data_IF_912742560441
#
_entry.id   IF_912742560441
#
_cell.length_a   1.000
_cell.length_b   1.000
_cell.length_c   1.000
_cell.angle_alpha   90.00
_cell.angle_beta   90.00
_cell.angle_gamma   90.00
#
_symmetry.space_group_name_H-M   'P 1'
#
loop_
_entity.id
_entity.type
_entity.pdbx_description
1 polymer ?
#
# COMPACT_ATOMS: atom_id res chain seq x y z
N UNK A 1 26.13 39.74 -46.51
CA UNK A 1 24.88 39.14 -45.97
C UNK A 1 25.13 37.77 -45.29
N UNK A 2 25.00 37.96 -43.99
CA UNK A 2 25.22 37.03 -43.34
C UNK A 2 24.41 35.62 -43.36
N UNK A 3 23.96 34.57 -43.63
CA UNK A 3 23.24 33.54 -43.81
C UNK A 3 23.10 33.80 -41.35
N UNK A 4 21.40 33.68 -40.89
CA UNK A 4 21.37 33.02 -40.15
C UNK A 4 22.12 32.11 -39.44
N UNK A 5 22.49 31.46 -38.55
CA UNK A 5 23.35 29.99 -38.54
C UNK A 5 21.72 29.24 -37.35
N UNK A 6 20.92 28.84 -38.44
CA UNK A 6 20.07 27.93 -38.01
C UNK A 6 20.28 27.29 -37.03
N UNK A 7 20.43 26.91 -35.63
CA UNK A 7 20.17 25.72 -34.97
C UNK A 7 18.94 24.74 -35.29
N UNK A 8 19.06 23.56 -35.39
CA UNK A 8 17.88 22.80 -35.39
C UNK A 8 18.32 21.90 -34.96
N UNK A 9 17.70 21.64 -33.77
CA UNK A 9 17.73 20.36 -33.08
C UNK A 9 16.71 19.31 -33.26
N UNK A 10 17.16 18.66 -33.59
CA UNK A 10 16.67 17.24 -34.32
C UNK A 10 16.55 16.31 -32.90
N UNK A 11 14.97 15.79 -33.00
CA UNK A 11 15.21 15.03 -32.07
C UNK A 11 14.23 13.55 -32.36
N UNK A 12 15.45 12.67 -32.93
CA UNK A 12 15.22 11.53 -33.34
C UNK A 12 13.40 10.78 -32.64
N UNK A 13 12.63 10.93 -33.22
CA UNK A 13 11.28 9.76 -32.95
C UNK A 13 11.86 8.88 -31.80
N UNK A 14 12.53 8.28 -31.84
CA UNK A 14 12.66 7.03 -31.21
C UNK A 14 13.47 8.07 -29.77
N UNK A 15 14.37 8.61 -29.76
CA UNK A 15 14.55 9.39 -28.81
C UNK A 15 13.07 10.09 -27.44
N UNK A 16 12.79 10.90 -28.46
CA UNK A 16 11.47 11.33 -28.17
C UNK A 16 10.28 10.19 -27.43
N UNK A 17 10.68 9.24 -27.94
CA UNK A 17 9.69 8.00 -27.58
C UNK A 17 9.99 7.68 -26.25
N UNK A 18 11.49 7.16 -26.28
CA UNK A 18 11.65 6.29 -25.04
C UNK A 18 11.69 7.60 -24.18
N UNK A 19 11.53 8.56 -23.76
CA UNK A 19 11.82 9.97 -22.83
C UNK A 19 10.15 9.78 -22.92
N UNK A 20 9.74 9.60 -23.42
CA UNK A 20 8.00 9.99 -22.95
C UNK A 20 7.97 8.49 -22.29
N UNK A 21 8.16 7.21 -22.85
CA UNK A 21 7.72 6.02 -22.00
C UNK A 21 8.27 5.69 -20.68
N UNK A 22 9.84 6.41 -20.15
CA UNK A 22 10.51 6.89 -19.20
C UNK A 22 9.71 7.15 -18.15
N UNK A 23 9.36 8.23 -18.24
CA UNK A 23 8.20 9.42 -17.89
C UNK A 23 6.87 8.83 -17.32
N UNK A 24 6.91 7.98 -18.64
CA UNK A 24 5.11 7.05 -18.49
C UNK A 24 5.40 6.01 -17.14
N UNK A 25 6.63 5.38 -17.12
CA UNK A 25 7.28 3.78 -16.42
C UNK A 25 6.91 5.01 -14.98
N UNK A 26 7.58 5.69 -14.89
CA UNK A 26 7.36 6.29 -13.23
C UNK A 26 6.18 6.77 -12.93
N UNK A 27 5.20 7.27 -14.28
CA UNK A 27 4.04 7.89 -13.20
C UNK A 27 3.47 6.99 -12.96
N UNK A 28 3.11 5.68 -13.78
CA UNK A 28 2.36 4.29 -13.31
C UNK A 28 2.90 3.45 -12.17
N UNK A 29 3.91 3.60 -11.99
CA UNK A 29 5.02 3.03 -10.50
C UNK A 29 4.89 4.07 -9.93
N UNK A 30 4.39 5.96 -9.63
CA UNK A 30 3.57 6.43 -8.41
C UNK A 30 2.71 6.25 -8.14
N UNK A 31 1.51 6.02 -9.29
CA UNK A 31 0.13 5.31 -9.60
C UNK A 31 -0.37 4.61 -8.67
N UNK A 32 0.91 3.36 -8.72
CA UNK A 32 0.39 1.81 -8.23
C UNK A 32 1.06 2.23 -6.42
N UNK A 33 1.78 3.01 -6.46
CA UNK A 33 2.42 3.26 -5.36
C UNK A 33 1.70 3.72 -4.36
N UNK A 34 1.18 5.14 -4.75
CA UNK A 34 -0.41 5.30 -3.90
C UNK A 34 -1.74 4.56 -3.92
N UNK A 35 -2.27 4.17 -4.93
CA UNK A 35 -2.98 2.81 -4.60
C UNK A 35 -3.13 1.48 -3.78
N UNK A 36 -1.08 1.46 -3.61
CA UNK A 36 -0.82 0.75 -2.52
C UNK A 36 -0.94 0.40 -1.55
N UNK A 37 -0.71 2.15 -1.11
CA UNK A 37 -1.16 2.70 0.66
C UNK A 37 -2.68 3.29 0.76
N UNK A 38 -3.03 3.58 -0.10
CA UNK A 38 -4.72 3.80 -0.30
C UNK A 38 -5.25 2.19 0.34
N UNK A 39 -4.71 1.08 -0.12
CA UNK A 39 -5.65 -0.13 -0.30
C UNK A 39 -5.16 -0.35 1.26
N UNK A 40 -3.68 -0.17 1.49
CA UNK A 40 -3.37 -0.56 3.28
C UNK A 40 -4.22 0.31 4.19
N UNK A 41 -4.39 1.75 4.20
CA UNK A 41 -5.58 2.28 4.71
C UNK A 41 -6.66 1.75 4.78
N UNK A 42 -7.07 0.61 3.71
CA UNK A 42 -8.43 0.34 3.95
C UNK A 42 -8.91 -0.98 4.50
N UNK A 43 -7.35 -1.73 4.97
CA UNK A 43 -7.25 -2.76 5.87
C UNK A 43 -7.26 -2.27 6.59
N UNK A 44 -6.34 -1.36 7.25
CA UNK A 44 -5.85 -0.65 8.56
C UNK A 44 -7.33 -0.41 9.25
N UNK A 45 -8.39 0.24 8.27
CA UNK A 45 -9.56 0.68 9.04
C UNK A 45 -10.34 0.00 9.38
N UNK A 46 -10.58 -1.30 8.35
CA UNK A 46 -11.33 -2.41 8.74
C UNK A 46 -11.15 -3.81 9.65
N UNK A 47 -10.06 -3.25 9.58
CA UNK A 47 -9.19 -4.66 10.51
C UNK A 47 -9.45 -3.87 12.06
N UNK A 48 -9.64 -2.48 12.05
CA UNK A 48 -9.70 -1.72 13.24
C UNK A 48 -10.97 -1.70 13.28
N UNK A 49 -11.72 -1.97 12.89
CA UNK A 49 -13.22 -2.36 13.14
C UNK A 49 -13.83 -3.87 13.62
N UNK A 50 -12.82 -4.51 12.86
CA UNK A 50 -13.04 -6.23 13.52
C UNK A 50 -11.98 -6.32 14.94
N UNK A 51 -11.10 -5.25 15.31
CA UNK A 51 -10.50 -5.98 16.49
C UNK A 51 -11.57 -5.86 17.59
N UNK A 52 -11.35 -6.78 18.56
CA UNK A 52 -12.16 -6.67 19.69
C UNK A 52 -11.89 -5.14 20.61
N UNK A 53 -12.83 -4.85 20.84
CA UNK A 53 -13.02 -3.20 21.96
C UNK A 53 -12.42 -3.73 23.24
N UNK A 54 -12.49 -4.51 23.53
CA UNK A 54 -11.90 -4.57 24.95
C UNK A 54 -10.42 -4.64 24.79
N UNK A 55 -10.10 -4.78 23.72
CA UNK A 55 -8.44 -4.35 23.34
C UNK A 55 -8.51 -3.35 22.58
N UNK A 56 -9.13 -2.11 23.41
CA UNK A 56 -8.88 -0.64 22.71
C UNK A 56 -7.41 -0.23 22.92
N UNK A 57 -6.02 -0.93 23.38
CA UNK A 57 -4.96 -0.58 23.24
C UNK A 57 -4.56 -0.92 21.69
N UNK A 58 -5.14 -2.18 21.15
CA UNK A 58 -4.73 -3.04 20.03
C UNK A 58 -5.07 -2.08 19.06
N UNK A 59 -6.16 -1.35 19.16
CA UNK A 59 -7.40 -0.73 17.88
C UNK A 59 -6.19 0.47 17.27
N UNK A 60 -5.30 1.25 18.31
CA UNK A 60 -4.58 2.11 18.31
C UNK A 60 -3.34 1.91 17.98
N UNK A 61 -2.92 0.47 18.40
CA UNK A 61 -1.37 0.34 17.35
C UNK A 61 -1.59 -0.39 16.36
N UNK A 62 -2.60 -0.14 14.86
CA UNK A 62 -2.35 -0.38 13.87
C UNK A 62 -1.65 0.41 13.09
N UNK A 63 -0.70 -0.32 12.01
CA UNK A 63 0.34 0.40 11.35
C UNK A 63 -0.26 0.12 9.83
N UNK A 64 0.33 1.34 9.21
CA UNK A 64 0.39 1.10 7.48
C UNK A 64 1.59 1.66 7.17
N UNK A 65 2.46 0.83 6.74
CA UNK A 65 4.02 0.74 6.24
C UNK A 65 4.23 0.73 4.80
N UNK A 66 4.53 1.62 4.11
CA UNK A 66 4.94 1.31 2.48
C UNK A 66 4.59 2.45 1.39
N UNK A 67 4.00 2.02 0.00
CA UNK A 67 4.92 1.20 -0.17
C UNK A 67 6.39 0.33 -0.57
N UNK A 68 7.13 0.04 0.22
CA UNK A 68 8.50 -0.36 0.59
C UNK A 68 8.84 -0.81 -0.34
N UNK A 69 10.02 -0.60 -1.21
CA UNK A 69 10.34 -1.47 -2.88
C UNK A 69 11.46 -2.30 -1.68
N UNK A 70 11.10 -3.80 -2.28
CA UNK A 70 12.02 -5.08 -2.15
C UNK A 70 12.62 -5.38 -3.40
N UNK A 71 13.58 -5.03 -3.78
CA UNK A 71 13.56 -5.39 -5.26
C UNK A 71 13.38 -5.17 -6.23
N UNK A 72 12.02 -6.06 -7.12
CA UNK A 72 11.29 -5.52 -8.20
C UNK A 72 10.21 -5.36 -7.68
N UNK A 73 9.93 -6.14 -6.38
CA UNK A 73 8.24 -5.87 -5.77
C UNK A 73 8.40 -4.76 -4.88
N UNK A 74 6.82 -4.04 -5.10
CA UNK A 74 6.22 -3.07 -3.56
C UNK A 74 5.76 -3.96 -2.67
N UNK A 75 6.09 -3.52 -1.56
CA UNK A 75 5.51 -4.10 -0.59
C UNK A 75 4.79 -3.24 0.30
N UNK A 76 3.85 -3.76 0.81
CA UNK A 76 2.35 -2.20 1.81
C UNK A 76 2.61 -3.66 3.00
N UNK A 77 3.18 -2.87 4.33
CA UNK A 77 2.83 -3.72 5.26
C UNK A 77 1.44 -3.30 6.23
N UNK A 78 0.64 -3.96 6.39
CA UNK A 78 -0.20 -3.63 7.41
C UNK A 78 -0.39 -5.06 8.40
N UNK A 79 -0.45 -4.21 9.74
CA UNK A 79 0.02 -4.61 11.01
C UNK A 79 -0.40 -3.83 12.13
N UNK A 80 -0.14 -4.63 13.46
CA UNK A 80 0.10 -4.30 14.60
C UNK A 80 1.15 -4.30 15.35
N UNK A 81 0.89 -3.07 16.09
CA UNK A 81 2.64 -2.90 17.02
C UNK A 81 3.94 -3.48 16.23
N UNK A 82 3.57 -2.25 15.66
CA UNK A 82 5.11 -2.20 14.60
C UNK A 82 6.72 -2.77 15.60
N UNK A 83 6.82 -2.19 16.40
CA UNK A 83 8.18 -2.53 17.26
C UNK A 83 7.53 -3.57 18.33
N UNK A 84 6.61 -4.52 18.28
CA UNK A 84 6.44 -5.37 18.69
C UNK A 84 6.85 -6.17 20.13
N UNK A 85 7.48 -6.99 21.03
CA UNK A 85 8.44 -7.22 21.75
C UNK A 85 10.07 -6.55 21.84
N UNK A 86 10.32 -5.51 21.09
CA UNK A 86 11.52 -5.05 20.71
C UNK A 86 11.41 -3.67 21.62
N UNK A 87 10.54 -3.69 21.87
CA UNK A 87 10.39 -2.24 22.88
C UNK A 87 10.17 -2.86 23.87
N UNK A 88 11.05 -2.22 25.20
CA UNK A 88 11.19 -2.56 26.29
C UNK A 88 9.16 -2.63 27.32
N UNK A 89 8.66 -1.98 26.80
CA UNK A 89 7.15 -2.20 27.30
C UNK A 89 6.19 -2.41 26.22
N UNK A 90 6.52 -2.95 25.25
CA UNK A 90 5.84 -3.79 23.93
C UNK A 90 5.35 -5.36 24.65
N UNK A 91 4.10 -5.34 24.77
CA UNK A 91 3.98 -6.38 24.76
C UNK A 91 3.38 -6.97 23.53
N UNK A 92 4.13 -8.23 23.04
CA UNK A 92 3.20 -9.08 21.49
C UNK A 92 1.73 -9.45 21.85
N UNK A 93 0.89 -8.29 22.52
CA UNK A 93 -0.38 -9.23 22.72
C UNK A 93 -1.31 -9.18 21.08
N UNK A 94 -0.99 -8.75 20.13
CA UNK A 94 -1.83 -8.49 19.07
C UNK A 94 -1.72 -10.25 19.06
N UNK A 95 -0.71 -11.22 18.02
CA UNK A 95 -0.88 -12.55 17.91
C UNK A 95 -2.35 -13.23 18.95
N UNK A 96 -1.73 -13.22 20.09
CA UNK A 96 -2.75 -14.22 20.78
C UNK A 96 -3.74 -13.49 20.60
N UNK A 97 -4.41 -12.73 20.33
CA UNK A 97 -5.80 -11.95 20.45
C UNK A 97 -5.95 -11.93 18.73
N UNK A 98 -5.36 -12.20 18.07
CA UNK A 98 -5.75 -12.38 16.67
C UNK A 98 -5.74 -13.92 16.20
N UNK A 99 -4.69 -14.89 17.27
CA UNK A 99 -5.08 -16.18 16.49
C UNK A 99 -5.76 -17.09 17.76
N UNK A 100 -6.55 -16.88 18.72
CA UNK A 100 -7.23 -17.04 19.65
C UNK A 100 -8.70 -17.17 18.91
N UNK A 101 -9.07 -17.75 18.60
CA UNK A 101 -10.44 -18.45 17.72
C UNK A 101 -11.44 -18.84 18.42
N UNK A 102 -10.94 -19.50 19.63
CA UNK A 102 -12.08 -20.40 20.52
C UNK A 102 -12.39 -19.25 22.23
N UNK A 103 -12.20 -18.15 21.67
CA UNK A 103 -12.46 -16.64 22.37
C UNK A 103 -13.71 -16.31 22.33
N UNK A 104 -15.17 -16.27 22.66
CA UNK A 104 -15.98 -15.62 22.33
C UNK A 104 -16.10 -13.92 22.85
N UNK A 105 -15.83 -13.11 21.77
CA UNK A 105 -15.78 -11.68 21.84
C UNK A 105 -17.22 -10.85 21.58
N UNK A 106 -17.58 -10.27 22.72
CA UNK A 106 -18.83 -9.65 22.95
C UNK A 106 -19.16 -8.51 21.65
N UNK A 107 -17.68 -8.20 21.38
CA UNK A 107 -17.40 -7.32 19.87
C UNK A 107 -15.93 -7.21 19.53
N UNK A 108 -16.33 -7.65 18.02
CA UNK A 108 -14.95 -8.06 17.42
C UNK A 108 -14.75 -9.36 16.74
N UNK A 109 -13.61 -9.58 16.45
CA UNK A 109 -13.67 -11.27 16.15
C UNK A 109 -11.92 -11.99 16.22
N UNK A 110 -11.93 -13.03 16.00
CA UNK A 110 -10.18 -13.45 16.10
C UNK A 110 -10.32 -13.42 14.25
N UNK A 111 -8.69 -13.16 14.00
CA UNK A 111 -8.21 -13.08 12.44
C UNK A 111 -8.89 -11.69 12.09
N UNK A 112 -8.98 -10.41 12.77
CA UNK A 112 -9.14 -9.76 12.38
C UNK A 112 -8.72 -9.06 11.18
N UNK A 113 -7.38 -9.21 10.73
CA UNK A 113 -6.08 -8.72 9.85
C UNK A 113 -6.36 -9.71 8.93
N UNK A 114 -6.29 -10.74 9.10
CA UNK A 114 -6.54 -11.74 7.85
C UNK A 114 -8.02 -11.51 7.12
N UNK A 115 -8.96 -11.57 8.06
CA UNK A 115 -10.24 -11.29 7.51
C UNK A 115 -10.47 -9.85 6.89
N UNK A 116 -9.97 -9.19 7.58
CA UNK A 116 -9.61 -7.50 7.05
C UNK A 116 -9.20 -7.83 5.27
N UNK A 117 -8.14 -8.25 4.94
CA UNK A 117 -7.42 -8.60 3.92
C UNK A 117 -8.81 -9.43 2.78
N UNK A 118 -8.62 -10.16 3.19
CA UNK A 118 -9.68 -11.41 2.08
C UNK A 118 -11.00 -11.25 2.26
N UNK A 119 -11.86 -9.97 2.66
CA UNK A 119 -12.54 -8.91 2.48
C UNK A 119 -12.35 -8.35 1.18
N UNK A 120 -11.20 -7.36 1.15
CA UNK A 120 -10.76 -6.72 0.14
C UNK A 120 -10.08 -7.04 -0.99
N UNK A 121 -9.62 -7.80 -1.00
CA UNK A 121 -8.59 -8.75 -1.81
C UNK A 121 -9.16 -8.70 -3.28
N UNK A 122 -10.26 -9.35 -3.04
CA UNK A 122 -11.50 -9.30 -4.73
C UNK A 122 -11.81 -8.27 -4.86
N UNK A 123 -11.29 -6.60 -4.56
CA UNK A 123 -11.60 -5.55 -5.20
C UNK A 123 -10.43 -4.97 -5.52
N UNK A 124 -8.93 -5.48 -5.14
CA UNK A 124 -7.94 -4.69 -4.67
C UNK A 124 -7.44 -4.75 -6.33
N UNK A 125 -7.22 -5.81 -7.25
CA UNK A 125 -7.05 -5.71 -8.27
C UNK A 125 -8.07 -4.78 -9.06
N UNK A 126 -9.00 -4.69 -9.10
CA UNK A 126 -10.12 -3.83 -9.59
C UNK A 126 -9.11 -2.12 -9.47
N UNK A 127 -9.51 -1.55 -8.43
CA UNK A 127 -8.93 -0.78 -7.74
C UNK A 127 -7.56 -0.90 -8.77
N UNK A 128 -6.62 -1.12 -8.62
CA UNK A 128 -5.23 -1.22 -9.53
C UNK A 128 -5.15 -0.92 -10.93
N UNK A 129 -6.23 -1.36 -11.73
CA UNK A 129 -6.80 -1.38 -12.67
C UNK A 129 -7.30 0.01 -13.08
N UNK A 130 -8.10 0.53 -12.17
CA UNK A 130 -8.58 1.51 -12.25
C UNK A 130 -7.82 2.80 -12.49
N UNK A 131 -7.01 2.61 -11.13
CA UNK A 131 -5.67 3.77 -11.17
C UNK A 131 -4.93 3.55 -12.33
N UNK A 132 -4.37 3.10 -12.69
CA UNK A 132 -3.23 2.90 -13.92
C UNK A 132 -4.52 2.96 -15.19
N UNK A 133 -5.48 2.76 -15.18
CA UNK A 133 -6.00 3.58 -16.85
C UNK A 133 -6.61 5.16 -16.53
N UNK A 134 -6.18 5.70 -15.31
CA UNK A 134 -6.36 7.08 -15.30
C UNK A 134 -5.01 7.74 -15.24
N UNK A 135 -4.08 7.06 -15.62
CA UNK A 135 -2.33 7.43 -16.55
C UNK A 135 -2.07 7.74 -17.91
N UNK A 136 -2.70 8.86 -17.81
CA UNK A 136 -2.17 9.18 -19.64
C UNK A 136 -0.61 9.24 -19.64
N UNK A 137 0.20 9.38 -20.50
CA UNK A 137 1.23 9.39 -21.64
C UNK A 137 1.71 10.57 -21.47
#
# INVERSE_FOLDING_TARGET
>A
MARPSVKVAYVNGDQTLIANLEVYKDRMTDAVADGMRKFGGRVEGESTRRCPVETGELRSRVFNEGPLRDGDTYVQVVGYEKFGATWEKGKAYAVPVHERTNVHHPVGEAKFLENAVNHLSGEYAKYLQKLLGQVKP
#
